data_IF_181293380235
#
_entry.id   IF_181293380235
#
_cell.length_a   1.000
_cell.length_b   1.000
_cell.length_c   1.000
_cell.angle_alpha   90.00
_cell.angle_beta   90.00
_cell.angle_gamma   90.00
#
_symmetry.space_group_name_H-M   'P 1'
#
loop_
_entity.id
_entity.type
_entity.pdbx_description
1 polymer ?
#
# COMPACT_ATOMS: atom_id res chain seq x y z
N UNK A 1 5.14 49.26 -7.53
CA UNK A 1 4.80 48.49 -7.64
C UNK A 1 5.83 46.70 -8.20
N UNK A 2 6.93 47.31 -8.20
CA UNK A 2 7.69 45.98 -8.58
C UNK A 2 8.06 45.38 -7.05
N UNK A 3 7.68 45.60 -6.05
CA UNK A 3 7.92 45.31 -4.81
C UNK A 3 6.81 43.84 -4.31
N UNK A 4 5.48 44.38 -4.93
CA UNK A 4 4.68 43.79 -4.78
C UNK A 4 4.40 41.95 -5.33
N UNK A 5 4.56 42.71 -6.79
CA UNK A 5 4.88 40.78 -7.76
C UNK A 5 6.02 40.11 -6.95
N UNK A 6 7.64 40.25 -6.51
CA UNK A 6 8.01 39.76 -6.04
C UNK A 6 7.74 38.89 -4.74
N UNK A 7 6.58 39.89 -3.76
CA UNK A 7 6.14 39.11 -2.62
C UNK A 7 5.09 37.98 -2.85
N UNK A 8 4.30 38.23 -3.97
CA UNK A 8 3.55 37.22 -4.86
C UNK A 8 3.82 35.94 -5.05
N UNK A 9 4.94 36.23 -5.85
CA UNK A 9 5.95 35.12 -6.33
C UNK A 9 6.53 34.28 -5.11
N UNK A 10 7.19 34.88 -4.52
CA UNK A 10 7.56 34.09 -3.45
C UNK A 10 6.41 33.81 -2.30
N UNK A 11 5.71 34.24 -2.54
CA UNK A 11 4.30 33.40 -1.53
C UNK A 11 4.01 32.22 -2.54
N UNK A 12 3.68 32.23 -3.49
CA UNK A 12 3.30 30.94 -4.28
C UNK A 12 4.31 30.22 -4.31
N UNK A 13 5.42 30.52 -4.40
CA UNK A 13 6.58 28.99 -4.60
C UNK A 13 6.57 28.92 -3.11
N UNK A 14 6.71 29.75 -2.12
CA UNK A 14 6.39 28.99 -0.96
C UNK A 14 5.28 28.32 -0.76
N UNK A 15 3.65 28.39 -0.78
CA UNK A 15 3.06 27.54 -0.70
C UNK A 15 3.02 26.09 -1.62
N UNK A 16 3.65 26.02 -2.79
CA UNK A 16 3.71 25.10 -3.94
C UNK A 16 4.54 24.39 -2.53
N UNK A 17 5.79 24.76 -2.07
CA UNK A 17 6.91 23.79 -1.74
C UNK A 17 6.04 23.10 -0.35
N UNK A 18 5.49 23.73 0.56
CA UNK A 18 4.29 23.27 1.32
C UNK A 18 3.67 22.74 1.32
N UNK A 19 2.55 22.60 0.25
CA UNK A 19 1.92 21.89 -0.59
C UNK A 19 2.87 20.38 -1.14
N UNK A 20 3.54 20.29 -1.43
CA UNK A 20 4.24 19.38 -2.04
C UNK A 20 4.82 18.54 -0.85
N UNK A 21 5.32 19.23 0.68
CA UNK A 21 6.05 18.60 1.35
C UNK A 21 4.82 17.95 2.16
N UNK A 22 3.82 18.84 2.34
CA UNK A 22 2.27 17.89 3.39
C UNK A 22 1.84 16.72 2.21
N UNK A 23 1.85 16.52 0.64
CA UNK A 23 1.65 15.45 -0.12
C UNK A 23 2.46 14.33 0.44
N UNK A 24 4.35 14.59 0.23
CA UNK A 24 4.71 13.90 0.73
C UNK A 24 4.47 13.01 2.33
N UNK A 25 4.47 13.62 2.57
CA UNK A 25 4.32 13.67 4.63
C UNK A 25 3.03 12.83 4.56
N UNK A 26 1.73 12.90 4.02
CA UNK A 26 0.70 12.61 3.92
C UNK A 26 0.23 10.69 3.07
N UNK A 27 1.22 11.08 1.96
CA UNK A 27 1.49 9.53 1.30
C UNK A 27 2.31 8.37 1.76
N UNK A 28 3.39 8.92 2.54
CA UNK A 28 3.89 8.06 3.65
C UNK A 28 3.73 7.58 4.96
N UNK A 29 2.75 8.67 5.89
CA UNK A 29 1.73 8.38 6.60
C UNK A 29 0.65 6.67 6.01
N UNK A 30 0.10 7.14 5.48
CA UNK A 30 -0.78 6.37 4.67
C UNK A 30 -0.13 5.04 4.16
N UNK A 31 0.89 4.84 3.54
CA UNK A 31 1.25 4.14 3.22
C UNK A 31 1.83 2.86 4.11
N UNK A 32 3.12 3.93 5.02
CA UNK A 32 2.98 2.87 6.23
C UNK A 32 2.21 1.81 6.70
N UNK A 33 1.13 2.89 7.11
CA UNK A 33 -0.47 2.42 7.79
C UNK A 33 -0.70 1.22 7.09
N UNK A 34 -1.48 1.68 5.93
CA UNK A 34 -1.72 0.66 4.88
C UNK A 34 -1.03 -0.58 4.84
N UNK A 35 0.54 -0.39 4.89
CA UNK A 35 1.52 -1.51 4.62
C UNK A 35 1.13 -2.53 5.87
N UNK A 36 1.58 -2.00 7.51
CA UNK A 36 1.01 -2.80 8.35
C UNK A 36 -0.23 -3.47 8.40
N UNK A 37 -1.15 -2.71 7.71
CA UNK A 37 -2.84 -3.24 8.49
C UNK A 37 -3.10 -4.16 6.78
N UNK A 38 -2.61 -4.47 5.59
CA UNK A 38 -2.89 -5.42 5.19
C UNK A 38 -1.81 -6.30 5.48
N UNK A 39 -0.59 -6.11 5.57
CA UNK A 39 0.52 -7.55 6.17
C UNK A 39 -0.47 -8.20 7.25
N UNK A 40 -1.24 -7.72 8.23
CA UNK A 40 -1.90 -8.22 9.49
C UNK A 40 -2.89 -8.90 9.15
N UNK A 41 -3.96 -8.55 8.04
CA UNK A 41 -4.85 -8.58 7.36
C UNK A 41 -4.80 -10.16 6.84
N UNK A 42 -3.54 -10.02 5.87
CA UNK A 42 -2.99 -11.32 5.07
C UNK A 42 -2.22 -12.39 6.09
N UNK A 43 -1.87 -12.19 7.45
CA UNK A 43 -1.61 -13.31 8.37
C UNK A 43 -2.06 -14.11 9.02
N UNK A 44 -3.30 -13.23 8.53
CA UNK A 44 -4.70 -13.48 9.65
C UNK A 44 -5.54 -14.83 8.35
N UNK A 45 -5.76 -14.15 7.26
CA UNK A 45 -6.26 -14.96 6.69
C UNK A 45 -5.30 -16.20 5.55
N UNK A 46 -4.10 -16.58 5.81
CA UNK A 46 -3.19 -17.29 5.73
C UNK A 46 -3.41 -18.47 6.63
N UNK A 47 -3.69 -17.95 7.93
CA UNK A 47 -3.93 -18.74 9.35
C UNK A 47 -4.84 -19.33 8.96
N UNK A 48 -5.92 -18.42 9.04
CA UNK A 48 -7.54 -18.75 8.70
C UNK A 48 -7.49 -20.36 7.67
N UNK A 49 -6.98 -19.98 6.68
CA UNK A 49 -6.75 -20.63 5.50
C UNK A 49 -5.85 -22.18 5.63
N UNK A 50 -5.21 -21.89 6.82
CA UNK A 50 -4.14 -22.89 7.14
C UNK A 50 -5.33 -23.96 7.70
N UNK A 51 -6.00 -23.62 8.92
CA UNK A 51 -6.19 -23.95 9.61
C UNK A 51 -7.61 -24.73 9.30
N UNK A 52 -8.40 -24.23 7.86
CA UNK A 52 -9.39 -24.76 7.13
C UNK A 52 -8.76 -26.10 6.22
N UNK A 53 -8.02 -25.92 5.83
CA UNK A 53 -7.15 -27.04 4.99
C UNK A 53 -6.59 -28.01 5.87
N UNK A 54 -6.43 -27.66 6.91
CA UNK A 54 -5.75 -28.98 8.24
C UNK A 54 -6.68 -29.77 8.54
N UNK A 55 -8.06 -28.71 9.10
CA UNK A 55 -9.09 -29.29 8.83
C UNK A 55 -10.05 -30.34 8.05
N UNK A 56 -10.53 -29.79 6.96
CA UNK A 56 -10.61 -31.03 5.97
C UNK A 56 -9.67 -31.90 5.31
N UNK A 57 -8.24 -31.61 5.78
CA UNK A 57 -7.11 -32.86 5.41
C UNK A 57 -6.93 -33.63 6.33
N UNK A 58 -7.83 -33.79 7.59
CA UNK A 58 -7.60 -34.64 8.68
C UNK A 58 -7.20 -36.10 8.19
N UNK A 59 -7.35 -36.38 7.29
CA UNK A 59 -7.46 -38.03 6.38
C UNK A 59 -6.31 -37.99 5.50
N UNK A 60 -5.41 -37.24 5.11
CA UNK A 60 -4.74 -37.10 3.58
C UNK A 60 -3.23 -36.46 4.32
N UNK A 61 -1.96 -37.92 4.98
CA UNK A 61 -0.95 -36.74 5.81
C UNK A 61 -0.21 -36.48 4.78
N UNK A 62 -0.58 -35.35 3.65
CA UNK A 62 0.03 -34.73 2.60
C UNK A 62 1.13 -33.62 2.93
N UNK A 63 1.45 -33.45 3.99
CA UNK A 63 1.88 -32.02 4.53
C UNK A 63 2.52 -31.43 3.40
N UNK A 64 3.74 -31.92 2.41
CA UNK A 64 3.99 -30.89 1.72
C UNK A 64 2.78 -30.38 0.75
N UNK A 65 1.75 -30.85 0.28
CA UNK A 65 0.71 -30.33 -0.68
C UNK A 65 -0.04 -28.92 0.23
N UNK A 66 -0.05 -29.16 1.72
CA UNK A 66 -0.34 -28.37 2.64
C UNK A 66 0.12 -26.98 2.82
N UNK A 67 1.78 -27.04 2.44
CA UNK A 67 2.84 -25.60 2.58
C UNK A 67 2.36 -25.53 1.18
N UNK A 68 2.57 -26.24 0.12
CA UNK A 68 2.70 -25.65 -1.08
C UNK A 68 1.21 -24.60 -1.52
N UNK A 69 0.32 -24.91 -1.19
CA UNK A 69 -1.39 -24.45 -1.18
C UNK A 69 -1.02 -23.22 -0.30
N UNK A 70 -0.15 -23.25 0.82
CA UNK A 70 -0.65 -22.00 1.49
C UNK A 70 0.25 -20.68 1.15
N UNK A 71 1.52 -21.36 0.66
CA UNK A 71 2.70 -20.87 -0.18
C UNK A 71 2.11 -19.97 -1.50
N UNK A 72 1.39 -20.71 -2.25
CA UNK A 72 0.91 -20.29 -3.22
C UNK A 72 -0.72 -18.88 -3.14
N UNK A 73 -1.37 -19.11 -1.78
CA UNK A 73 -1.94 -18.94 -1.12
C UNK A 73 -1.61 -16.70 -0.47
N UNK A 74 -0.30 -17.37 -0.28
CA UNK A 74 0.60 -16.23 0.29
C UNK A 74 0.90 -15.13 -0.74
N UNK A 75 1.53 -15.76 -2.11
CA UNK A 75 1.96 -15.33 -2.92
C UNK A 75 0.79 -14.70 -3.61
N UNK A 76 -0.27 -14.90 -4.02
CA UNK A 76 -1.36 -14.17 -4.86
C UNK A 76 -2.06 -13.10 -3.79
N UNK A 77 -2.33 -13.13 -2.55
CA UNK A 77 -2.40 -12.19 -1.59
C UNK A 77 -1.54 -10.78 -1.16
N UNK A 78 -0.26 -10.96 -1.37
CA UNK A 78 0.11 -10.57 -1.34
C UNK A 78 0.58 -9.32 -3.34
N UNK A 79 0.82 -10.17 -4.02
CA UNK A 79 -0.09 -9.89 -5.24
C UNK A 79 -0.73 -8.66 -5.35
N UNK A 80 -2.05 -9.50 -5.03
CA UNK A 80 -3.72 -8.84 -4.84
C UNK A 80 -3.52 -7.20 -4.49
N UNK A 81 -3.04 -7.60 -3.28
CA UNK A 81 -2.61 -6.03 -2.25
C UNK A 81 -1.41 -5.23 -2.91
N UNK A 82 -0.60 -5.13 -3.62
CA UNK A 82 0.08 -4.97 -4.16
C UNK A 82 1.35 -4.58 -3.50
N UNK A 83 1.23 -5.75 -2.49
CA UNK A 83 2.63 -5.59 -1.56
C UNK A 83 4.13 -6.39 -2.02
N UNK A 84 3.90 -6.76 -2.77
CA UNK A 84 5.34 -7.30 -3.85
C UNK A 84 5.93 -6.03 -4.23
N UNK A 85 5.64 -4.87 -4.40
CA UNK A 85 6.23 -3.83 -4.45
C UNK A 85 6.95 -2.86 -3.23
N UNK A 86 7.98 -2.43 -3.68
CA UNK A 86 8.69 -1.92 -2.19
C UNK A 86 7.94 -0.33 -1.76
N UNK A 87 7.92 -0.36 -0.57
CA UNK A 87 6.96 0.64 0.05
C UNK A 87 7.73 2.33 -0.18
N UNK A 88 8.51 2.63 -0.85
CA UNK A 88 9.16 3.61 -1.26
C UNK A 88 8.79 4.19 -3.05
N UNK A 89 8.24 3.00 -3.80
CA UNK A 89 7.63 3.12 -4.73
C UNK A 89 6.05 3.39 -5.03
N UNK A 90 5.90 2.83 -3.73
CA UNK A 90 4.01 3.19 -3.12
C UNK A 90 3.73 4.62 -3.14
N UNK A 91 4.54 5.04 -2.15
CA UNK A 91 4.54 6.81 -1.48
C UNK A 91 4.67 7.25 -2.37
N UNK A 92 5.92 6.84 -3.42
CA UNK A 92 5.81 8.05 -4.77
C UNK A 92 4.93 8.35 -5.61
N UNK A 93 4.13 7.06 -5.90
CA UNK A 93 3.33 6.75 -6.69
C UNK A 93 1.81 7.54 -6.40
N UNK A 94 1.65 7.20 -5.15
CA UNK A 94 0.26 7.87 -4.10
C UNK A 94 0.89 9.64 -3.85
N UNK A 95 1.98 9.83 -3.48
CA UNK A 95 1.91 11.21 -4.19
C UNK A 95 1.98 11.96 -4.97
N UNK A 96 2.24 11.29 -6.24
CA UNK A 96 1.86 11.75 -7.49
C UNK A 96 0.24 12.03 -7.80
N UNK A 97 -0.37 10.75 -7.20
CA UNK A 97 -1.85 10.70 -7.69
C UNK A 97 -2.33 11.56 -6.36
N UNK A 98 -2.01 12.20 -5.15
CA UNK A 98 -2.72 13.08 -4.61
C UNK A 98 -1.96 14.38 -5.31
N UNK A 99 -0.96 14.57 -5.47
CA UNK A 99 -1.04 16.06 -6.20
C UNK A 99 -1.36 15.92 -7.71
N UNK A 100 -1.94 15.56 -8.25
CA UNK A 100 -2.92 14.86 -9.53
C UNK A 100 -4.20 15.07 -9.22
N UNK A 101 -4.66 15.24 -8.26
CA UNK A 101 -6.29 14.41 -8.19
C UNK A 101 -6.95 13.83 -7.88
N UNK A 102 -5.74 12.78 -8.47
CA UNK A 102 -6.21 11.06 -8.82
C UNK A 102 -6.64 10.51 -7.55
N UNK A 103 -7.87 10.36 -6.98
CA UNK A 103 -8.28 9.99 -6.05
C UNK A 103 -8.14 8.15 -6.56
N UNK A 104 -7.66 7.52 -7.28
CA UNK A 104 -7.08 6.10 -7.81
C UNK A 104 -6.17 5.72 -6.77
N UNK A 105 -6.27 5.85 -5.37
CA UNK A 105 -5.32 4.88 -4.60
C UNK A 105 -4.73 3.68 -4.79
N UNK A 106 -3.79 3.63 -5.38
CA UNK A 106 -3.46 2.37 -6.18
C UNK A 106 -3.39 0.88 -5.35
N UNK A 107 -3.65 1.53 -4.27
CA UNK A 107 -3.36 0.42 -2.71
C UNK A 107 -5.11 -0.34 -2.48
N UNK A 108 -6.04 -0.21 -3.35
CA UNK A 108 -7.37 -0.32 -3.30
C UNK A 108 -7.79 -1.13 -4.69
N UNK A 109 -6.54 -1.28 -5.84
CA UNK A 109 -7.15 -1.49 -7.65
C UNK A 109 -6.88 -2.90 -7.05
N UNK A 110 -7.03 -3.92 -6.29
CA UNK A 110 -7.55 -5.24 -6.50
C UNK A 110 -9.01 -5.68 -6.65
N UNK A 111 -9.88 -4.28 -7.81
CA UNK A 111 -10.89 -4.28 -7.88
C UNK A 111 -10.84 -3.35 -9.58
#
# INVERSE_FOLDING_TARGET
MRGVGRVIVVTLINFFIVYLALALIISFIFSYFAYHHLKGIIEESITAYEMQIRTRQRGIRNETLIRELVKKFNETMYKRYGLDVPLHQRILLNTINLITYNINFTLLSGV
#
